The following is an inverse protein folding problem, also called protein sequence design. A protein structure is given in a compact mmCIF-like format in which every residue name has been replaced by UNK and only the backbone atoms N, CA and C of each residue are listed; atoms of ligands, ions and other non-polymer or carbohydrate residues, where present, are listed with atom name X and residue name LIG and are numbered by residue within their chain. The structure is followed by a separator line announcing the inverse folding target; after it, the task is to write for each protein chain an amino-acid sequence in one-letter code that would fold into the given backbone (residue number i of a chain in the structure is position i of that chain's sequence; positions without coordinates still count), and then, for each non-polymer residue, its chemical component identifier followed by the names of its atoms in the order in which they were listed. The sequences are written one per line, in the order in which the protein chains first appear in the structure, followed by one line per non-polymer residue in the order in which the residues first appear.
data_IF_831901676111
#
_entry.id   IF_831901676111
#
_cell.length_a   1.000
_cell.length_b   1.000
_cell.length_c   1.000
_cell.angle_alpha   90.00
_cell.angle_beta   90.00
_cell.angle_gamma   90.00
#
_symmetry.space_group_name_H-M   'P 1'
#
loop_
_entity.id
_entity.type
_entity.pdbx_description
1 polymer ?
#
# COMPACT_ATOMS: atom_id res chain seq x y z
N UNK A 1 2.42 -10.99 -27.17
CA UNK A 1 2.19 -12.05 -28.13
C UNK A 1 2.59 -13.12 -28.31
N UNK A 2 2.45 -14.00 -28.92
CA UNK A 2 2.85 -15.30 -28.76
C UNK A 2 4.39 -16.21 -28.53
N UNK A 3 4.86 -14.92 -29.51
CA UNK A 3 6.85 -14.71 -29.71
C UNK A 3 7.00 -14.04 -28.21
N UNK A 4 6.48 -13.32 -27.51
CA UNK A 4 7.44 -12.56 -25.88
C UNK A 4 7.14 -14.21 -25.09
N UNK A 5 5.94 -14.80 -25.15
CA UNK A 5 5.84 -15.93 -24.21
C UNK A 5 7.15 -16.49 -24.50
N UNK A 6 7.21 -16.92 -25.87
CA UNK A 6 8.15 -18.21 -26.32
C UNK A 6 9.39 -17.51 -25.87
N UNK A 7 9.99 -15.97 -25.85
CA UNK A 7 11.20 -15.55 -25.73
C UNK A 7 11.27 -15.90 -24.18
N UNK A 8 10.18 -15.51 -23.06
CA UNK A 8 10.11 -15.80 -21.92
C UNK A 8 10.67 -17.59 -21.42
N UNK A 9 10.03 -17.88 -22.43
CA UNK A 9 10.03 -19.44 -21.93
C UNK A 9 11.55 -19.80 -22.35
N UNK A 10 12.20 -18.92 -23.28
CA UNK A 10 13.39 -19.82 -23.91
C UNK A 10 14.95 -18.67 -22.73
N UNK A 11 14.36 -17.64 -22.01
CA UNK A 11 15.50 -16.77 -20.77
C UNK A 11 14.87 -17.38 -19.65
N UNK A 12 14.07 -18.92 -19.59
CA UNK A 12 13.86 -18.52 -17.64
C UNK A 12 12.89 -18.09 -17.29
N UNK A 13 12.40 -16.93 -18.03
CA UNK A 13 11.05 -15.98 -17.07
C UNK A 13 9.84 -16.12 -16.82
N UNK A 14 9.74 -16.01 -15.61
CA UNK A 14 8.39 -16.27 -14.94
C UNK A 14 7.12 -15.67 -15.12
N UNK A 15 8.09 -14.23 -15.43
CA UNK A 15 7.15 -12.67 -15.19
C UNK A 15 6.94 -12.46 -16.53
N UNK A 16 5.85 -11.94 -17.28
CA UNK A 16 6.31 -11.03 -18.32
C UNK A 16 5.92 -9.37 -17.71
N UNK A 17 6.46 -8.37 -17.59
CA UNK A 17 5.59 -7.33 -17.58
C UNK A 17 5.45 -6.22 -19.18
N UNK A 18 3.79 -6.03 -19.07
CA UNK A 18 3.31 -5.64 -20.48
C UNK A 18 2.88 -4.62 -20.29
N UNK A 19 3.07 -3.30 -21.59
CA UNK A 19 2.38 -2.01 -21.37
C UNK A 19 0.65 -2.37 -21.40
N UNK A 20 0.16 -3.26 -22.60
CA UNK A 20 -1.02 -3.06 -22.95
C UNK A 20 -1.74 -5.05 -22.13
N UNK A 21 -2.77 -4.33 -21.67
CA UNK A 21 -3.56 -5.96 -21.12
C UNK A 21 -3.46 -7.19 -22.56
N UNK A 22 -3.28 -8.42 -22.19
CA UNK A 22 -3.32 -9.17 -23.37
C UNK A 22 -4.96 -9.79 -23.33
N UNK A 23 -5.56 -9.46 -22.29
CA UNK A 23 -7.23 -9.57 -22.33
C UNK A 23 -7.33 -8.20 -22.10
N UNK A 24 -8.15 -7.53 -22.91
CA UNK A 24 -8.71 -6.26 -23.10
C UNK A 24 -10.30 -5.87 -22.62
N UNK A 25 -10.81 -7.45 -23.09
CA UNK A 25 -12.42 -7.40 -22.61
C UNK A 25 -12.23 -8.88 -22.10
N UNK A 26 -13.64 -9.24 -21.52
CA UNK A 26 -13.67 -10.47 -20.65
C UNK A 26 -13.30 -11.90 -21.83
N UNK A 27 -12.96 -12.88 -21.47
CA UNK A 27 -13.00 -14.44 -22.13
C UNK A 27 -13.84 -14.83 -22.01
N UNK A 28 -15.38 -15.38 -22.72
CA UNK A 28 -15.91 -16.49 -22.49
C UNK A 28 -15.44 -17.75 -22.68
N UNK A 29 -14.66 -17.87 -23.49
CA UNK A 29 -14.31 -19.21 -23.64
C UNK A 29 -12.38 -19.45 -23.84
N UNK A 30 -12.28 -20.23 -23.34
CA UNK A 30 -10.70 -20.45 -23.78
C UNK A 30 -10.51 -21.60 -24.75
N UNK A 31 -10.06 -21.79 -26.23
CA UNK A 31 -10.11 -22.88 -27.13
C UNK A 31 -8.80 -22.61 -27.96
N UNK A 32 -8.17 -21.72 -27.80
CA UNK A 32 -6.88 -21.56 -28.78
C UNK A 32 -7.27 -20.98 -30.25
N UNK A 33 -8.67 -20.53 -30.50
CA UNK A 33 -8.95 -20.43 -31.96
C UNK A 33 -8.28 -18.68 -32.59
N UNK A 34 -7.84 -18.12 -31.25
CA UNK A 34 -7.28 -16.74 -31.58
C UNK A 34 -5.77 -16.55 -30.75
N UNK A 35 -5.37 -15.32 -31.28
CA UNK A 35 -3.67 -14.98 -30.31
C UNK A 35 -3.96 -15.24 -29.30
N UNK A 36 -5.21 -14.41 -28.62
CA UNK A 36 -5.18 -13.77 -27.36
C UNK A 36 -5.31 -14.97 -26.80
N UNK A 37 -6.02 -15.88 -26.95
CA UNK A 37 -6.59 -17.58 -26.21
C UNK A 37 -5.16 -18.38 -26.76
N UNK A 38 -4.55 -18.55 -27.82
CA UNK A 38 -2.88 -19.17 -27.53
C UNK A 38 -2.12 -18.68 -26.55
N UNK A 39 -2.57 -17.19 -26.68
CA UNK A 39 -1.11 -16.60 -25.92
C UNK A 39 -1.23 -17.15 -24.15
N UNK A 40 -2.23 -16.99 -24.01
CA UNK A 40 -3.17 -17.10 -22.50
C UNK A 40 -2.62 -18.81 -22.13
N UNK A 41 -2.85 -19.45 -23.26
CA UNK A 41 -2.35 -21.14 -23.00
C UNK A 41 -1.16 -21.42 -23.33
N UNK A 42 -0.84 -20.83 -23.82
CA UNK A 42 0.96 -20.97 -24.07
C UNK A 42 1.60 -20.57 -22.18
N UNK A 43 1.73 -19.24 -21.68
CA UNK A 43 2.03 -18.82 -20.49
C UNK A 43 1.65 -19.62 -19.58
N UNK A 44 -0.14 -20.42 -19.21
CA UNK A 44 -0.56 -20.95 -18.38
C UNK A 44 0.06 -22.27 -18.51
N UNK A 45 0.46 -23.10 -19.67
CA UNK A 45 0.62 -24.35 -19.20
C UNK A 45 2.64 -24.02 -18.97
N UNK A 46 3.12 -22.92 -19.21
CA UNK A 46 4.33 -22.54 -18.73
C UNK A 46 5.04 -21.83 -17.79
N UNK A 47 3.49 -21.96 -16.94
CA UNK A 47 3.64 -20.99 -15.38
C UNK A 47 4.12 -19.74 -15.45
N UNK A 48 3.61 -18.87 -16.68
CA UNK A 48 4.47 -17.66 -16.99
C UNK A 48 3.46 -16.76 -16.21
N UNK A 49 3.43 -15.48 -15.21
CA UNK A 49 2.28 -14.62 -15.45
C UNK A 49 2.70 -13.45 -15.79
N UNK A 50 1.30 -12.80 -16.38
CA UNK A 50 1.78 -11.80 -16.95
C UNK A 50 1.31 -10.24 -16.40
N UNK A 51 1.37 -9.34 -16.42
CA UNK A 51 1.29 -8.29 -15.71
C UNK A 51 1.61 -7.14 -16.51
N UNK A 52 -0.03 -6.69 -16.48
CA UNK A 52 0.01 -5.25 -17.73
C UNK A 52 -0.25 -3.92 -16.45
N UNK A 53 1.23 -3.15 -16.63
CA UNK A 53 1.12 -1.81 -15.94
C UNK A 53 0.50 -1.05 -16.22
N UNK A 54 -0.57 -0.72 -17.75
CA UNK A 54 -0.93 0.00 -18.38
C UNK A 54 -0.91 1.65 -18.24
N UNK A 55 -1.85 2.09 -17.70
CA UNK A 55 -2.09 3.64 -17.54
C UNK A 55 -1.42 3.99 -15.78
N UNK A 56 -1.26 2.94 -15.05
CA UNK A 56 -0.51 3.10 -13.78
C UNK A 56 1.15 3.71 -13.99
N UNK A 57 1.76 3.35 -14.87
CA UNK A 57 3.20 4.43 -15.41
C UNK A 57 3.21 5.53 -15.33
N UNK A 58 2.14 5.82 -16.42
CA UNK A 58 1.75 7.26 -16.46
C UNK A 58 1.41 8.09 -15.61
N UNK A 59 0.99 7.75 -14.58
CA UNK A 59 0.57 8.10 -12.99
C UNK A 59 1.77 8.65 -12.05
N UNK A 60 3.48 7.84 -12.64
CA UNK A 60 4.29 7.97 -11.46
C UNK A 60 4.95 9.10 -11.91
N UNK A 61 5.53 10.03 -11.00
CA UNK A 61 6.60 11.13 -11.19
C UNK A 61 7.70 10.68 -12.03
N UNK A 62 8.79 9.54 -11.79
CA UNK A 62 9.71 9.07 -12.59
C UNK A 62 9.14 8.18 -13.91
N UNK A 63 7.64 8.10 -14.26
CA UNK A 63 7.46 7.17 -15.21
C UNK A 63 7.70 7.48 -16.49
N UNK A 64 7.12 7.09 -17.65
CA UNK A 64 6.70 7.39 -19.07
C UNK A 64 7.20 8.73 -19.28
N UNK A 65 6.04 10.10 -18.84
CA UNK A 65 6.42 11.56 -19.40
C UNK A 65 7.40 11.66 -18.73
N UNK A 66 8.49 11.22 -17.65
CA UNK A 66 9.49 11.57 -17.14
C UNK A 66 10.96 11.11 -18.20
N UNK A 67 10.55 9.62 -18.35
CA UNK A 67 11.40 9.15 -19.49
C UNK A 67 11.52 9.97 -20.84
N UNK A 68 10.42 10.56 -21.24
CA UNK A 68 10.36 11.19 -22.59
C UNK A 68 10.87 12.80 -22.09
N UNK A 69 10.72 13.32 -21.09
CA UNK A 69 11.59 14.40 -20.96
C UNK A 69 13.34 14.54 -21.29
N UNK A 70 13.52 13.36 -20.42
CA UNK A 70 15.08 12.97 -19.92
C UNK A 70 15.52 12.65 -21.36
N UNK A 71 15.14 11.98 -22.46
CA UNK A 71 15.26 11.38 -23.43
C UNK A 71 15.77 12.62 -24.60
N UNK A 72 14.58 14.03 -24.58
CA UNK A 72 14.50 15.34 -25.10
C UNK A 72 15.17 16.24 -24.42
N UNK A 73 15.93 15.92 -23.49
CA UNK A 73 16.58 16.97 -22.62
C UNK A 73 15.81 18.13 -21.92
N UNK A 74 14.41 18.14 -21.83
CA UNK A 74 13.90 18.91 -21.23
C UNK A 74 13.80 19.38 -19.65
N UNK A 75 14.07 20.46 -19.39
CA UNK A 75 14.58 20.87 -17.57
C UNK A 75 13.30 21.20 -17.26
N UNK A 76 13.64 21.59 -15.64
CA UNK A 76 12.07 21.96 -14.78
C UNK A 76 10.67 21.80 -15.38
N UNK A 77 10.74 20.17 -15.35
CA UNK A 77 9.57 19.67 -15.76
C UNK A 77 8.59 19.62 -14.66
N UNK A 78 7.04 19.97 -14.64
CA UNK A 78 6.32 20.10 -13.76
C UNK A 78 5.23 19.03 -14.28
N UNK A 79 4.15 18.73 -13.07
CA UNK A 79 3.45 17.95 -13.06
C UNK A 79 2.18 18.83 -13.65
N UNK A 80 1.68 18.50 -14.69
CA UNK A 80 0.85 19.69 -15.54
C UNK A 80 -0.88 19.80 -14.63
N UNK A 81 -1.25 18.60 -14.37
CA UNK A 81 -2.38 18.39 -13.41
C UNK A 81 -2.00 17.50 -12.37
N UNK A 82 -1.62 18.36 -10.99
CA UNK A 82 -1.27 17.31 -10.06
C UNK A 82 -2.78 16.66 -9.34
N UNK A 83 -2.95 15.46 -9.13
CA UNK A 83 -3.55 14.48 -8.08
C UNK A 83 -3.84 15.96 -6.77
N UNK A 84 -4.93 15.34 -6.40
CA UNK A 84 -5.35 16.32 -4.97
C UNK A 84 -5.66 14.75 -4.40
N UNK A 85 -5.21 14.66 -3.23
CA UNK A 85 -5.77 14.51 -1.22
C UNK A 85 -5.23 12.67 -1.71
N UNK A 86 -4.33 12.87 -2.13
CA UNK A 86 -2.69 11.70 -1.55
C UNK A 86 -2.30 11.54 -0.70
N UNK A 87 -2.73 12.57 0.31
CA UNK A 87 -1.95 12.03 1.35
C UNK A 87 -3.28 12.17 2.44
N UNK A 88 -3.06 11.23 3.40
CA UNK A 88 -4.07 10.83 4.83
C UNK A 88 -3.05 10.97 5.83
N UNK A 89 -3.83 11.41 7.10
CA UNK A 89 -3.34 11.57 8.25
C UNK A 89 -4.19 10.28 9.00
N UNK A 90 -3.18 9.39 9.32
CA UNK A 90 -3.41 8.21 10.95
C UNK A 90 -3.23 9.24 12.25
N UNK A 91 -4.68 8.94 12.93
CA UNK A 91 -4.29 9.70 14.17
C UNK A 91 -4.54 7.98 15.29
N UNK A 92 -3.70 7.81 16.26
CA UNK A 92 -3.80 6.42 17.01
C UNK A 92 -3.82 6.93 18.33
N UNK A 93 -4.60 5.85 19.13
CA UNK A 93 -3.99 6.27 20.60
C UNK A 93 -4.07 5.24 21.34
N UNK A 94 -2.35 5.16 21.98
CA UNK A 94 -2.02 3.75 22.84
C UNK A 94 -1.36 4.08 24.11
N UNK A 95 -1.16 3.09 24.43
CA UNK A 95 -0.29 3.15 26.43
C UNK A 95 1.23 3.59 25.62
N UNK A 96 1.35 4.94 26.67
CA UNK A 96 2.82 5.65 26.86
C UNK A 96 3.66 4.62 26.35
N UNK A 97 4.16 3.30 27.12
CA UNK A 97 4.80 2.37 26.88
C UNK A 97 5.03 1.92 25.84
N UNK A 98 3.94 1.92 24.65
CA UNK A 98 4.00 1.26 23.72
C UNK A 98 4.27 2.42 22.20
N UNK A 99 4.06 3.78 22.68
CA UNK A 99 4.25 4.54 21.75
C UNK A 99 5.08 4.31 20.71
N UNK A 100 6.07 4.33 21.07
CA UNK A 100 7.58 4.71 20.02
C UNK A 100 7.76 2.71 19.21
N UNK A 101 6.96 1.56 19.95
CA UNK A 101 7.02 0.35 18.89
C UNK A 101 5.32 0.89 18.13
N UNK A 102 4.78 1.23 18.44
CA UNK A 102 4.14 1.78 17.50
C UNK A 102 4.31 3.38 16.03
N UNK A 103 5.12 4.01 16.55
CA UNK A 103 5.85 4.84 16.14
C UNK A 103 6.43 4.51 14.89
N UNK A 104 7.50 3.30 15.39
CA UNK A 104 8.29 2.40 13.94
C UNK A 104 7.84 1.88 12.67
N UNK A 105 6.64 0.83 13.71
CA UNK A 105 5.91 0.31 13.13
C UNK A 105 5.04 1.07 11.68
N UNK A 106 4.09 2.08 11.94
CA UNK A 106 4.30 3.14 10.70
C UNK A 106 4.92 3.72 9.94
N UNK A 107 6.40 3.94 10.18
CA UNK A 107 7.49 4.34 9.86
C UNK A 107 7.53 2.95 8.45
N UNK A 108 8.14 2.24 9.72
CA UNK A 108 8.42 0.84 8.36
C UNK A 108 7.66 0.62 7.40
N UNK A 109 6.26 1.10 7.41
CA UNK A 109 5.21 0.72 6.84
C UNK A 109 5.45 1.94 5.40
N UNK A 110 6.00 2.97 5.97
CA UNK A 110 5.99 3.99 4.68
C UNK A 110 5.09 5.24 5.14
N UNK A 111 4.52 5.45 6.59
CA UNK A 111 4.30 6.84 6.93
C UNK A 111 5.25 7.48 7.48
N UNK A 112 5.07 8.80 7.91
CA UNK A 112 5.93 10.31 8.32
C UNK A 112 6.85 10.70 7.07
N UNK A 113 6.76 10.09 6.40
CA UNK A 113 7.03 11.07 5.05
C UNK A 113 6.73 13.13 4.60
N UNK A 114 7.96 13.65 4.97
CA UNK A 114 7.15 14.80 4.39
C UNK A 114 8.74 15.69 3.84
N UNK A 115 8.39 15.65 2.35
CA UNK A 115 10.10 16.23 1.52
C UNK A 115 11.07 15.15 1.85
N UNK A 116 12.23 16.16 2.14
CA UNK A 116 13.19 15.53 2.54
C UNK A 116 13.79 14.27 3.67
N UNK A 117 12.43 14.76 4.78
CA UNK A 117 12.29 14.44 6.07
C UNK A 117 11.44 13.11 6.51
N UNK A 118 12.15 11.74 7.04
CA UNK A 118 11.58 10.75 7.17
C UNK A 118 11.24 10.69 9.22
N UNK A 119 10.29 9.73 8.88
CA UNK A 119 10.07 9.52 10.25
C UNK A 119 9.01 10.68 11.02
N UNK A 120 8.76 11.63 10.68
CA UNK A 120 7.87 12.68 10.72
C UNK A 120 6.18 12.17 11.66
N UNK A 121 6.31 12.74 13.10
CA UNK A 121 5.18 12.34 13.75
C UNK A 121 4.95 13.32 15.22
N UNK A 122 3.70 13.73 15.13
CA UNK A 122 3.38 14.55 16.44
C UNK A 122 2.48 13.88 17.79
N UNK A 123 3.18 13.70 18.32
CA UNK A 123 2.54 13.03 19.73
C UNK A 123 1.86 14.30 20.78
N UNK A 124 0.99 14.01 21.56
CA UNK A 124 0.51 14.10 22.99
C UNK A 124 -0.21 13.36 24.02
N UNK A 125 0.61 13.67 25.46
CA UNK A 125 0.66 12.56 26.28
C UNK A 125 -1.35 12.93 26.92
N UNK A 126 -1.75 12.15 26.73
CA UNK A 126 -3.12 12.48 27.68
C UNK A 126 -4.07 11.07 28.58
N UNK A 127 -5.04 10.90 28.81
CA UNK A 127 -5.39 9.75 29.39
C UNK A 127 -6.73 9.66 28.90
N UNK A 128 -6.53 7.80 28.23
CA UNK A 128 -7.73 7.65 27.83
C UNK A 128 -8.32 7.08 28.87
N UNK A 129 -10.15 6.60 28.60
CA UNK A 129 -10.70 5.82 29.46
C UNK A 129 -11.27 4.59 28.52
N UNK A 130 -11.80 3.83 29.23
CA UNK A 130 -12.66 2.44 28.57
C UNK A 130 -13.82 2.07 29.71
N UNK A 131 -14.06 0.63 29.45
CA UNK A 131 -14.29 -0.21 30.03
C UNK A 131 -14.96 -1.01 29.06
N UNK A 132 -14.08 -2.39 29.38
CA UNK A 132 -14.43 -3.34 28.83
C UNK A 132 -15.93 -4.45 29.25
N UNK A 133 -16.17 -5.11 28.11
CA UNK A 133 -17.87 -5.69 28.36
C UNK A 133 -17.46 -7.46 28.48
N UNK A 134 -18.21 -7.94 28.57
CA UNK A 134 -18.64 -9.32 28.74
C UNK A 134 -18.08 -9.74 27.14
N UNK A 135 -17.04 -10.65 27.34
CA UNK A 135 -16.82 -11.41 25.62
C UNK A 135 -15.35 -10.47 25.27
N UNK A 136 -14.68 -9.57 25.79
CA UNK A 136 -13.82 -8.62 25.60
C UNK A 136 -12.37 -10.24 26.42
N UNK A 137 -10.99 -9.37 25.88
CA UNK A 137 -10.03 -9.95 26.75
C UNK A 137 -9.01 -8.19 26.72
N UNK A 138 -9.54 -7.75 27.78
CA UNK A 138 -8.75 -6.54 27.66
C UNK A 138 -7.34 -6.62 27.57
N UNK A 139 -5.86 -6.20 27.48
CA UNK A 139 -4.67 -5.65 27.80
C UNK A 139 -4.92 -5.60 29.18
N UNK A 140 -5.51 -5.01 29.11
CA UNK A 140 -5.35 -3.77 30.16
C UNK A 140 -6.68 -3.21 31.29
N UNK A 141 -6.87 -3.24 32.48
CA UNK A 141 -7.81 -3.44 33.22
C UNK A 141 -8.68 -4.77 33.25
N UNK A 142 -10.19 -4.37 33.97
CA UNK A 142 -10.95 -5.57 34.45
C UNK A 142 -12.72 -5.38 33.53
N UNK A 143 -12.86 -6.56 33.68
CA UNK A 143 -14.03 -6.38 32.59
C UNK A 143 -14.91 -5.86 33.69
N UNK A 144 -16.28 -5.15 33.29
CA UNK A 144 -17.14 -4.11 33.30
C UNK A 144 -16.97 -2.80 34.46
N UNK A 145 -15.26 -2.76 34.52
CA UNK A 145 -14.65 -1.49 35.49
C UNK A 145 -14.19 -0.53 34.27
N UNK A 146 -14.54 0.29 34.69
CA UNK A 146 -14.40 2.26 33.96
C UNK A 146 -12.55 1.57 34.21
N UNK A 147 -11.79 1.72 33.45
CA UNK A 147 -9.75 2.14 33.55
C UNK A 147 -10.05 3.37 33.15
N UNK A 148 -9.08 3.80 33.30
CA UNK A 148 -7.93 4.83 33.02
C UNK A 148 -6.43 4.53 32.88
N UNK A 149 -6.13 4.52 31.55
CA UNK A 149 -4.90 4.51 31.13
C UNK A 149 -4.02 6.12 30.44
N UNK A 150 -2.73 6.14 31.02
CA UNK A 150 -1.88 6.79 30.55
C UNK A 150 -1.63 6.30 28.63
N UNK A 151 -2.54 7.75 28.16
CA UNK A 151 -2.09 7.28 26.61
C UNK A 151 -1.03 8.32 25.65
N UNK A 152 -0.83 7.98 24.76
CA UNK A 152 -0.12 9.17 23.61
C UNK A 152 -1.10 9.00 22.15
N UNK A 153 -1.48 10.35 22.24
CA UNK A 153 -2.21 10.26 20.98
C UNK A 153 -1.15 10.30 20.08
N UNK A 154 -1.22 9.65 19.01
CA UNK A 154 0.43 9.55 17.55
C UNK A 154 -0.36 9.82 16.45
N UNK A 155 0.10 10.79 15.33
CA UNK A 155 -0.14 11.35 14.48
C UNK A 155 1.22 11.41 13.33
N UNK A 156 0.68 10.75 12.61
CA UNK A 156 1.08 10.81 11.16
C UNK A 156 0.77 10.40 10.01
N UNK A 157 1.45 11.38 9.26
CA UNK A 157 0.73 11.63 7.45
C UNK A 157 1.33 10.51 6.58
N UNK A 158 0.54 9.86 5.31
CA UNK A 158 1.25 8.59 4.76
C UNK A 158 0.21 8.98 3.34
N UNK A 159 0.96 8.35 2.30
CA UNK A 159 0.36 8.26 0.50
C UNK A 159 -0.75 7.27 0.48
N UNK A 160 -1.43 7.76 0.29
CA UNK A 160 -3.35 6.93 0.57
C UNK A 160 -2.62 5.73 -0.24
N UNK A 161 -2.25 5.44 -0.92
CA UNK A 161 -1.84 3.76 -1.71
C UNK A 161 -1.75 3.15 -0.36
N UNK A 162 -0.95 3.88 0.82
CA UNK A 162 -0.37 2.88 1.35
C UNK A 162 -1.59 2.78 2.92
N UNK A 163 -2.39 2.94 3.07
CA UNK A 163 -3.41 2.91 3.52
C UNK A 163 -3.63 1.67 4.31
N UNK A 164 -3.91 0.01 3.10
CA UNK A 164 -3.76 -0.42 4.14
C UNK A 164 -3.06 -1.46 4.74
N UNK A 165 -1.64 -1.22 4.82
CA UNK A 165 -0.46 -1.49 5.19
C UNK A 165 0.07 -0.47 6.11
N UNK A 166 -0.31 0.39 6.43
CA UNK A 166 -0.32 0.98 7.30
C UNK A 166 -1.08 0.71 8.53
N UNK A 167 -2.14 0.48 8.36
CA UNK A 167 -3.32 -0.39 9.11
C UNK A 167 -3.16 -1.47 9.89
N UNK A 168 -2.76 -2.25 8.37
CA UNK A 168 -2.32 -4.10 9.07
C UNK A 168 -0.93 -3.71 9.81
N UNK A 169 0.21 -2.86 9.59
CA UNK A 169 1.25 -2.60 10.69
C UNK A 169 0.86 -1.92 12.31
N UNK A 170 -0.12 -1.31 11.98
CA UNK A 170 -0.80 -0.43 13.10
C UNK A 170 -1.26 -1.77 13.83
N UNK A 171 -2.13 -2.67 13.42
CA UNK A 171 -3.02 -3.71 14.10
C UNK A 171 -2.36 -4.61 14.35
N UNK A 172 -0.93 -5.03 13.55
CA UNK A 172 -0.56 -6.32 14.34
C UNK A 172 0.63 -6.14 15.60
N UNK A 173 0.80 -4.64 16.07
CA UNK A 173 1.83 -4.06 17.04
C UNK A 173 1.28 -3.34 18.41
N UNK A 174 -0.05 -2.66 17.76
CA UNK A 174 -0.53 -2.60 19.04
C UNK A 174 -1.51 -3.04 20.40
N UNK A 175 -1.11 -2.84 21.39
CA UNK A 175 -1.31 -4.13 22.23
C UNK A 175 -2.84 -4.17 22.70
N UNK A 176 -3.89 -3.44 22.38
CA UNK A 176 -4.97 -3.50 22.55
C UNK A 176 -5.91 -4.21 21.36
N UNK A 177 -6.81 -5.17 21.84
CA UNK A 177 -7.30 -6.50 21.05
C UNK A 177 -8.24 -4.88 19.72
N UNK A 178 -9.04 -4.26 20.49
CA UNK A 178 -9.56 -3.17 19.52
C UNK A 178 -9.00 -1.86 19.15
N UNK A 179 -8.09 -1.27 18.15
CA UNK A 179 -7.38 0.00 17.84
C UNK A 179 -8.37 0.85 18.18
N UNK A 180 -8.16 2.10 18.70
CA UNK A 180 -8.96 3.31 18.67
C UNK A 180 -7.98 4.37 17.86
N UNK A 181 -8.28 4.65 16.66
CA UNK A 181 -7.84 5.77 15.18
C UNK A 181 -8.57 5.91 14.71
N UNK A 182 -8.24 6.99 13.97
CA UNK A 182 -8.60 7.81 12.75
C UNK A 182 -8.17 8.01 11.43
N UNK A 183 -8.66 7.96 10.46
CA UNK A 183 -7.75 8.33 9.04
C UNK A 183 -8.73 9.35 8.78
#
# INVERSE_FOLDING_TARGET
TEEVVEEAIENNCNLIIAHHPIIFSGLKKITGQNYVERTIIKAIKNDIAIYAIHTNLDNVEKGVSAKIADILGVKNCKILSPKKDLLRQLVVYCPTSDAEKVRVALFDAGAGSIGNYDECSFSVKGEGTFRANKGCDPHIGNIGERHREKEEKVEVIFPKNLENSIISALKNVHPYEEVAYQI
#
